data_IF_697217594857
#
_entry.id   IF_697217594857
#
_cell.length_a   1.000
_cell.length_b   1.000
_cell.length_c   1.000
_cell.angle_alpha   90.00
_cell.angle_beta   90.00
_cell.angle_gamma   90.00
#
_symmetry.space_group_name_H-M   'P 1'
#
loop_
_entity.id
_entity.type
_entity.pdbx_description
1 polymer ?
#
# COMPACT_ATOMS: atom_id res chain seq x y z
N UNK A 1 -12.59 -0.87 -11.61
CA UNK A 1 -11.22 -1.45 -11.27
C UNK A 1 -10.77 -0.38 -10.86
N UNK A 2 -9.96 -0.14 -9.74
CA UNK A 2 -8.64 0.64 -9.39
C UNK A 2 -7.42 -0.18 -9.60
N UNK A 3 -6.43 0.27 -10.24
CA UNK A 3 -5.22 -0.34 -10.16
C UNK A 3 -4.32 0.77 -9.98
N UNK A 4 -3.20 0.40 -9.12
CA UNK A 4 -1.97 1.24 -8.89
C UNK A 4 -0.79 0.39 -8.59
N UNK A 5 0.02 1.21 -8.64
CA UNK A 5 1.67 0.40 -7.91
C UNK A 5 2.34 1.38 -6.99
N UNK A 6 2.60 0.91 -5.96
CA UNK A 6 3.77 1.11 -4.96
C UNK A 6 4.57 0.65 -4.58
N UNK A 7 5.80 1.55 -4.45
CA UNK A 7 7.01 0.84 -4.16
C UNK A 7 6.98 0.88 -2.73
N UNK A 8 8.25 -0.39 -2.10
CA UNK A 8 8.24 -0.82 -1.32
C UNK A 8 9.41 -0.71 -0.21
N UNK A 9 10.41 0.38 -0.93
CA UNK A 9 11.65 1.22 -0.48
C UNK A 9 10.86 2.23 -0.49
N UNK A 10 11.83 2.97 0.61
CA UNK A 10 11.23 4.22 0.65
C UNK A 10 12.44 5.22 1.82
N UNK A 11 12.69 6.34 1.06
CA UNK A 11 13.83 6.82 1.53
C UNK A 11 13.40 7.46 3.29
N UNK A 12 13.67 6.85 3.81
CA UNK A 12 12.99 7.62 5.45
C UNK A 12 14.11 8.55 6.13
N UNK A 13 15.84 8.80 6.28
CA UNK A 13 16.29 9.59 6.43
C UNK A 13 16.97 9.80 5.09
N UNK A 14 17.85 10.52 5.44
CA UNK A 14 19.53 11.80 4.26
C UNK A 14 19.67 10.56 3.25
N UNK A 15 20.18 9.76 4.27
CA UNK A 15 21.01 8.35 3.17
C UNK A 15 20.46 7.14 3.76
N UNK A 16 19.38 6.93 3.77
CA UNK A 16 18.64 5.87 3.83
C UNK A 16 17.32 5.51 3.35
N UNK A 17 17.58 4.74 2.84
CA UNK A 17 16.58 3.87 1.77
C UNK A 17 15.89 2.28 3.01
N UNK A 18 14.93 2.67 3.39
CA UNK A 18 14.16 1.23 4.31
C UNK A 18 13.41 0.25 3.22
N UNK A 19 13.16 -0.85 3.58
CA UNK A 19 11.93 -1.76 3.20
C UNK A 19 10.71 -1.58 4.33
N UNK A 20 9.61 -0.93 3.74
CA UNK A 20 8.25 -0.76 4.12
C UNK A 20 8.09 -2.11 4.83
N UNK A 21 8.40 -2.46 5.58
CA UNK A 21 8.15 -4.03 6.61
C UNK A 21 7.79 -3.48 7.72
N UNK A 22 6.89 -4.41 8.37
CA UNK A 22 6.18 -4.19 9.79
C UNK A 22 7.24 -4.20 10.67
N UNK A 23 8.75 -4.69 10.81
CA UNK A 23 9.57 -5.00 11.41
C UNK A 23 10.25 -3.06 11.46
N UNK A 24 9.96 -2.89 10.32
CA UNK A 24 10.64 -0.95 10.38
C UNK A 24 9.40 0.06 10.77
N UNK A 25 8.17 -0.76 10.79
CA UNK A 25 6.72 0.15 11.45
C UNK A 25 6.93 -0.30 13.00
N UNK A 26 7.33 -1.07 13.38
CA UNK A 26 7.19 -1.71 14.88
C UNK A 26 8.49 -0.67 14.85
N UNK A 27 9.46 -0.93 15.09
CA UNK A 27 10.99 0.31 15.66
C UNK A 27 11.19 1.48 15.23
N UNK A 28 10.32 2.01 14.37
CA UNK A 28 10.15 3.58 13.98
C UNK A 28 9.64 4.20 14.74
N UNK A 29 10.46 5.99 14.99
CA UNK A 29 9.50 6.71 15.71
C UNK A 29 8.18 7.34 14.96
N UNK A 30 7.45 7.78 15.53
CA UNK A 30 5.75 7.79 15.77
C UNK A 30 5.96 9.06 14.47
N UNK A 31 7.09 10.31 14.78
CA UNK A 31 7.80 11.61 13.39
C UNK A 31 7.96 11.22 12.07
N UNK A 32 8.75 9.90 12.55
CA UNK A 32 9.19 9.48 11.08
C UNK A 32 7.88 8.69 10.34
N UNK A 33 7.26 7.96 10.91
CA UNK A 33 6.34 6.98 10.60
C UNK A 33 5.17 8.05 9.97
N UNK A 34 4.75 9.36 10.40
CA UNK A 34 3.44 10.01 10.14
C UNK A 34 4.18 10.50 8.77
N UNK A 35 5.30 11.18 8.95
CA UNK A 35 5.92 11.77 7.59
C UNK A 35 6.41 11.21 6.76
N UNK A 36 6.59 9.61 6.51
CA UNK A 36 6.34 8.46 5.80
C UNK A 36 4.66 8.72 4.90
N UNK A 37 4.16 8.18 5.91
CA UNK A 37 2.52 7.81 5.61
C UNK A 37 2.08 9.01 4.93
N UNK A 38 2.38 10.57 5.54
CA UNK A 38 1.90 11.69 4.08
C UNK A 38 2.60 11.46 3.08
N UNK A 39 3.70 11.32 3.04
CA UNK A 39 4.31 10.91 1.75
C UNK A 39 3.63 9.99 0.66
N UNK A 40 3.49 8.80 1.24
CA UNK A 40 2.33 7.49 0.41
C UNK A 40 1.28 8.17 0.05
N UNK A 41 0.94 8.96 0.75
CA UNK A 41 -0.47 9.43 0.79
C UNK A 41 -0.59 10.50 -0.05
N UNK A 42 0.10 11.44 -0.51
CA UNK A 42 0.56 12.24 -1.51
C UNK A 42 0.80 11.66 -2.81
N UNK A 43 1.57 10.53 -3.12
CA UNK A 43 1.68 9.46 -4.13
C UNK A 43 0.55 8.81 -4.38
N UNK A 44 -0.07 8.17 -3.57
CA UNK A 44 -1.23 8.00 -4.10
C UNK A 44 -2.29 8.60 -4.87
N UNK A 45 -2.40 9.95 -4.10
CA UNK A 45 -3.39 11.05 -4.68
C UNK A 45 -3.42 11.05 -5.93
N UNK A 46 -1.80 11.43 -6.40
CA UNK A 46 -1.31 11.86 -7.43
C UNK A 46 -1.25 10.49 -8.28
N UNK A 47 -1.06 9.52 -8.20
CA UNK A 47 -1.34 8.46 -8.79
C UNK A 47 -2.82 7.97 -9.46
N UNK A 48 -3.95 8.71 -8.33
CA UNK A 48 -5.19 8.64 -8.55
C UNK A 48 -6.14 9.99 -9.21
N UNK A 49 -5.17 10.58 -9.57
CA UNK A 49 -5.64 11.96 -9.91
C UNK A 49 -6.73 12.37 -10.84
N UNK A 50 -6.88 10.77 -11.63
CA UNK A 50 -7.82 10.84 -13.07
C UNK A 50 -8.78 10.19 -12.36
N UNK A 51 -8.39 9.15 -11.39
CA UNK A 51 -10.20 8.12 -10.82
C UNK A 51 -10.64 8.92 -10.66
N UNK A 52 -11.95 8.68 -11.30
CA UNK A 52 -13.51 9.00 -11.30
C UNK A 52 -14.17 7.96 -10.48
N UNK A 53 -13.88 6.93 -10.18
CA UNK A 53 -14.55 5.57 -9.39
C UNK A 53 -14.35 5.97 -7.74
N UNK A 54 -15.70 5.88 -7.41
CA UNK A 54 -15.80 6.15 -5.92
C UNK A 54 -16.55 4.91 -5.76
N UNK A 55 -16.20 4.04 -4.71
CA UNK A 55 -16.23 2.79 -3.62
C UNK A 55 -17.67 3.05 -2.82
N UNK A 56 -18.78 2.35 -3.13
CA UNK A 56 -19.54 3.07 -1.77
C UNK A 56 -19.70 1.70 -1.03
N UNK A 57 -20.04 0.72 -1.25
CA UNK A 57 -19.51 -0.60 -0.63
C UNK A 57 -18.91 -1.36 -0.54
N UNK A 58 -19.27 -2.96 -0.33
CA UNK A 58 -17.93 -3.64 -0.03
C UNK A 58 -16.73 -3.86 -0.84
N UNK A 59 -15.84 -3.97 -0.69
CA UNK A 59 -14.41 -3.66 -1.97
C UNK A 59 -13.59 -5.05 -0.81
N UNK A 60 -12.64 -5.41 -2.31
CA UNK A 60 -11.53 -6.74 -2.02
C UNK A 60 -10.07 -5.35 -2.58
N UNK A 61 -8.86 -5.90 -2.18
CA UNK A 61 -7.86 -5.83 -2.45
C UNK A 61 -6.93 -7.01 -2.62
N UNK A 62 -6.26 -7.01 -3.86
CA UNK A 62 -5.22 -8.06 -4.83
C UNK A 62 -3.58 -7.27 -4.79
N UNK A 63 -3.27 -7.68 -3.88
CA UNK A 63 -1.88 -7.21 -3.68
C UNK A 63 -0.71 -8.40 -4.55
N UNK A 64 -0.06 -7.66 -5.25
CA UNK A 64 1.49 -8.64 -5.83
C UNK A 64 2.35 -7.88 -5.89
N UNK A 65 3.43 -9.09 -5.31
CA UNK A 65 4.68 -8.21 -4.89
C UNK A 65 5.49 -8.78 -5.93
N UNK A 66 6.36 -7.85 -6.08
CA UNK A 66 7.38 -8.15 -6.62
C UNK A 66 9.01 -7.42 -6.04
N UNK A 67 9.35 -8.26 -5.68
CA UNK A 67 10.74 -8.08 -4.51
C UNK A 67 11.87 -8.14 -5.02
N UNK A 68 12.68 -7.48 -4.51
CA UNK A 68 14.58 -7.50 -4.70
C UNK A 68 15.11 -8.42 -3.70
N UNK A 69 14.51 -8.56 -3.00
CA UNK A 69 15.32 -10.19 -2.08
C UNK A 69 14.49 -11.44 -1.75
N UNK A 70 14.74 -12.32 -2.15
CA UNK A 70 13.83 -13.58 -1.52
C UNK A 70 13.49 -13.39 -0.56
N UNK A 71 14.61 -13.21 0.20
CA UNK A 71 14.24 -13.43 2.03
C UNK A 71 13.63 -12.42 2.81
N UNK A 72 12.72 -11.62 1.88
CA UNK A 72 12.10 -10.78 1.99
C UNK A 72 10.27 -11.44 2.46
N UNK A 73 9.47 -10.80 3.68
CA UNK A 73 8.13 -11.47 4.04
C UNK A 73 7.26 -10.71 3.48
N UNK A 74 6.31 -11.38 2.65
CA UNK A 74 5.59 -10.89 1.54
C UNK A 74 4.66 -10.07 2.73
N UNK A 75 4.05 -11.17 3.86
CA UNK A 75 2.80 -10.29 4.95
C UNK A 75 3.23 -9.13 5.61
N UNK A 76 4.83 -9.20 5.74
CA UNK A 76 5.04 -8.60 6.45
C UNK A 76 5.07 -6.35 5.21
N UNK A 77 5.31 -7.22 4.49
CA UNK A 77 5.58 -5.55 3.79
C UNK A 77 3.81 -5.63 2.98
N UNK A 78 3.27 -6.34 2.40
CA UNK A 78 1.55 -5.83 2.64
C UNK A 78 1.06 -5.35 3.79
N UNK A 79 1.14 -5.52 4.85
CA UNK A 79 0.46 -5.25 6.01
C UNK A 79 0.35 -3.47 5.80
N UNK A 80 1.98 -3.34 5.91
CA UNK A 80 2.48 -1.61 5.96
C UNK A 80 1.64 -1.13 4.68
N UNK A 81 2.14 -1.40 3.86
CA UNK A 81 1.47 -0.98 2.22
C UNK A 81 -0.06 -0.83 2.44
N UNK A 82 -0.39 -1.82 2.75
CA UNK A 82 -1.95 -2.01 2.59
C UNK A 82 -2.63 -0.90 3.60
N UNK A 83 -1.96 -0.90 5.09
CA UNK A 83 -2.55 0.31 5.83
C UNK A 83 -2.64 1.69 4.91
N UNK A 84 -1.11 2.37 4.48
CA UNK A 84 -1.22 3.40 3.79
C UNK A 84 -1.92 3.31 2.72
N UNK A 85 -2.29 2.48 1.74
CA UNK A 85 -3.48 2.58 0.73
C UNK A 85 -4.13 2.68 1.46
N UNK A 86 -5.49 2.15 2.49
CA UNK A 86 -6.34 2.36 2.67
C UNK A 86 -6.53 3.36 3.58
N UNK A 87 -5.71 4.00 4.70
CA UNK A 87 -5.56 5.40 4.75
C UNK A 87 -5.93 6.26 3.94
N UNK A 88 -5.18 5.97 2.67
CA UNK A 88 -5.29 7.44 1.53
C UNK A 88 -6.53 7.31 1.13
N UNK A 89 -6.78 6.34 0.35
CA UNK A 89 -8.04 5.92 -0.02
C UNK A 89 -9.70 6.85 0.88
N UNK A 90 -9.57 6.01 1.87
CA UNK A 90 -10.40 6.68 2.84
C UNK A 90 -10.44 8.17 2.82
N UNK A 91 -9.59 9.12 3.24
CA UNK A 91 -9.43 10.09 3.58
C UNK A 91 -9.29 10.71 1.66
N UNK A 92 -8.95 10.46 0.84
CA UNK A 92 -9.36 10.60 -0.52
C UNK A 92 -11.21 10.42 -1.00
N UNK A 93 -11.52 10.03 0.17
CA UNK A 93 -13.07 9.67 -0.51
C UNK A 93 -13.30 8.39 -1.25
N UNK A 94 -12.81 7.92 -1.41
CA UNK A 94 -12.57 6.50 -2.96
C UNK A 94 -13.42 5.36 -2.13
N UNK A 95 -12.80 5.10 -0.94
CA UNK A 95 -14.03 4.02 -0.28
C UNK A 95 -14.42 4.53 1.22
N UNK A 96 -15.24 4.20 1.45
CA UNK A 96 -16.17 5.05 2.93
C UNK A 96 -15.54 4.43 4.22
N UNK A 97 -14.85 2.99 4.17
CA UNK A 97 -14.12 3.03 5.66
C UNK A 97 -13.34 1.60 5.26
N UNK A 98 -11.93 1.38 6.05
CA UNK A 98 -11.50 -0.43 5.80
C UNK A 98 -11.89 -1.00 6.93
N UNK A 99 -13.23 -1.27 7.53
CA UNK A 99 -13.61 -1.93 8.82
C UNK A 99 -14.03 -3.24 7.98
N UNK A 100 -13.92 -4.18 8.47
CA UNK A 100 -15.32 -5.58 8.00
C UNK A 100 -16.23 -5.60 7.26
N UNK A 101 -16.93 -4.31 7.47
CA UNK A 101 -18.02 -3.70 7.06
C UNK A 101 -17.89 -3.69 5.59
N UNK A 102 -16.72 -3.57 5.11
CA UNK A 102 -16.21 -2.97 3.89
C UNK A 102 -14.91 -3.38 3.26
N UNK A 103 -13.66 -3.75 3.59
CA UNK A 103 -13.28 -4.71 3.47
C UNK A 103 -12.96 -5.93 3.66
N UNK A 104 -13.88 -7.14 2.91
CA UNK A 104 -13.82 -7.76 3.13
C UNK A 104 -13.17 -8.88 2.53
N UNK A 105 -12.24 -8.84 1.77
CA UNK A 105 -10.96 -9.74 1.46
C UNK A 105 -9.78 -9.32 0.55
N UNK A 106 -8.89 -9.64 1.37
CA UNK A 106 -7.51 -9.04 0.70
C UNK A 106 -6.94 -10.51 0.10
N UNK A 107 -5.99 -10.29 -1.14
CA UNK A 107 -5.18 -11.60 -1.52
C UNK A 107 -3.87 -10.78 -1.78
N UNK A 108 -3.06 -12.12 -1.01
CA UNK A 108 -1.77 -11.27 -1.44
C UNK A 108 -0.70 -12.92 -1.81
N UNK A 109 -0.04 -11.98 -2.96
CA UNK A 109 0.53 -13.04 -3.81
C UNK A 109 1.86 -12.31 -4.26
N UNK A 110 2.46 -13.01 -4.50
CA UNK A 110 4.14 -13.48 -4.70
C UNK A 110 4.19 -13.41 -6.01
N UNK A 111 4.84 -12.34 -7.03
CA UNK A 111 5.13 -12.22 -7.79
C UNK A 111 6.52 -13.10 -8.43
N UNK A 112 7.27 -11.98 -9.13
CA UNK A 112 8.68 -12.07 -9.32
C UNK A 112 9.51 -11.39 -8.90
N UNK A 113 11.04 -11.82 -8.83
CA UNK A 113 12.13 -10.96 -8.64
C UNK A 113 12.16 -9.72 -9.96
N UNK A 114 12.40 -8.26 -9.00
CA UNK A 114 12.11 -7.24 -9.61
C UNK A 114 13.33 -6.25 -9.13
N UNK A 115 14.76 -6.69 -9.15
CA UNK A 115 15.54 -5.88 -8.30
C UNK A 115 16.14 -4.46 -8.98
N UNK A 116 15.09 -4.05 -10.02
CA UNK A 116 15.40 -2.18 -10.18
C UNK A 116 13.91 -1.93 -9.80
N UNK A 117 13.26 -2.99 -9.71
CA UNK A 117 11.84 -1.41 -9.32
C UNK A 117 10.79 -2.28 -8.67
N UNK A 118 11.30 -2.72 -7.15
CA UNK A 118 10.31 -3.60 -6.30
C UNK A 118 9.28 -2.88 -6.19
N UNK A 119 8.63 -3.43 -5.82
CA UNK A 119 6.59 -2.86 -5.90
C UNK A 119 5.83 -3.75 -5.41
N UNK A 120 4.51 -3.22 -5.36
CA UNK A 120 3.25 -3.95 -4.64
C UNK A 120 2.41 -3.47 -5.54
N UNK A 121 1.83 -4.38 -6.79
CA UNK A 121 1.20 -3.92 -7.68
C UNK A 121 -0.37 -4.09 -6.93
N UNK A 122 -1.42 -3.16 -7.04
CA UNK A 122 -2.50 -3.13 -6.32
C UNK A 122 -4.12 -3.30 -7.09
N UNK A 123 -5.07 -3.57 -6.81
CA UNK A 123 -5.90 -3.74 -7.57
C UNK A 123 -7.24 -3.66 -6.51
N UNK A 124 -8.04 -2.87 -6.97
CA UNK A 124 -9.01 -2.51 -5.66
C UNK A 124 -10.78 -2.66 -6.57
N UNK A 125 -10.83 -3.56 -6.02
CA UNK A 125 -12.20 -4.06 -6.63
C UNK A 125 -13.52 -3.83 -5.36
N UNK A 126 -14.95 -2.77 -6.22
CA UNK A 126 -16.08 -3.20 -5.55
C UNK A 126 -16.59 -4.57 -5.49
N UNK A 127 -17.15 -5.06 -4.57
CA UNK A 127 -18.25 -6.22 -4.73
C UNK A 127 -19.29 -6.02 -4.66
N UNK A 128 -20.15 -6.53 -5.25
CA UNK A 128 -21.54 -6.64 -5.63
C UNK A 128 -22.02 -7.47 -4.58
#
# INVERSE_FOLDING_TARGET
MIKLELPVYWQTRKNKITLMSLNWYRNENEYVKNKIKHEYHDLIRLKLLKNKEKIKGKYQVRYRYFYKNSTSDLENVASVIGKFLNDALKELGIIVDDSVKYLVNSQLIVDSCDKKNPRIEIEVEEIE
#
